data_IF_737153101197
#
_entry.id   IF_737153101197
#
_cell.length_a   1.000
_cell.length_b   1.000
_cell.length_c   1.000
_cell.angle_alpha   90.00
_cell.angle_beta   90.00
_cell.angle_gamma   90.00
#
_symmetry.space_group_name_H-M   'P 1'
#
loop_
_entity.id
_entity.type
_entity.pdbx_description
1 polymer ?
#
# COMPACT_ATOMS: atom_id res chain seq x y z
N UNK A 1 -25.68 37.50 15.79
CA UNK A 1 -24.22 37.04 15.97
C UNK A 1 -24.09 36.11 16.20
N UNK A 2 -24.44 34.25 15.29
CA UNK A 2 -24.39 33.14 15.07
C UNK A 2 -23.79 33.13 14.06
N UNK A 3 -22.89 32.08 13.86
CA UNK A 3 -22.09 31.39 12.98
C UNK A 3 -20.82 30.96 13.89
N UNK A 4 -21.37 29.76 14.43
CA UNK A 4 -20.31 29.03 15.12
C UNK A 4 -20.23 27.42 14.98
N UNK A 5 -21.12 26.98 14.06
CA UNK A 5 -21.75 25.92 13.63
C UNK A 5 -20.90 24.98 12.78
N UNK A 6 -19.40 25.78 11.90
CA UNK A 6 -19.00 25.07 10.90
C UNK A 6 -17.29 25.04 10.95
N UNK A 7 -17.06 24.00 12.30
CA UNK A 7 -16.36 23.90 12.53
C UNK A 7 -15.50 22.58 12.71
N UNK A 8 -16.27 21.87 13.51
CA UNK A 8 -16.55 20.20 14.02
C UNK A 8 -16.62 19.48 13.07
N UNK A 9 -17.70 19.87 12.60
CA UNK A 9 -18.40 18.56 11.12
C UNK A 9 -17.34 18.83 10.11
N UNK A 10 -16.28 19.85 9.49
CA UNK A 10 -16.05 19.89 8.79
C UNK A 10 -14.25 19.27 8.90
N UNK A 11 -14.13 19.58 9.62
CA UNK A 11 -12.60 18.85 10.28
C UNK A 11 -12.72 17.26 10.90
N UNK A 12 -14.02 16.84 10.82
CA UNK A 12 -14.33 15.04 10.79
C UNK A 12 -14.39 14.65 9.76
N UNK A 13 -15.27 15.53 8.85
CA UNK A 13 -15.37 14.90 7.55
C UNK A 13 -13.57 14.76 6.55
N UNK A 14 -12.95 16.04 7.16
CA UNK A 14 -11.75 15.76 5.96
C UNK A 14 -10.70 15.23 6.82
N UNK A 15 -11.13 14.77 8.18
CA UNK A 15 -10.12 13.62 8.93
C UNK A 15 -10.21 12.01 8.39
N UNK A 16 -11.95 12.11 8.25
CA UNK A 16 -12.39 10.68 7.13
C UNK A 16 -11.74 10.52 5.79
N UNK A 17 -12.30 11.87 5.39
CA UNK A 17 -11.51 11.61 3.93
C UNK A 17 -10.12 11.54 3.66
N UNK A 18 -9.45 12.25 4.66
CA UNK A 18 -8.10 11.90 4.74
C UNK A 18 -7.59 9.89 4.95
N UNK A 19 -7.85 9.55 5.63
CA UNK A 19 -8.35 8.52 6.35
C UNK A 19 -8.35 7.01 4.96
N UNK A 20 -9.82 7.73 4.45
CA UNK A 20 -10.22 6.70 3.05
C UNK A 20 -8.73 6.83 1.84
N UNK A 21 -8.47 8.22 1.62
CA UNK A 21 -7.54 8.61 0.46
C UNK A 21 -6.06 7.65 0.77
N UNK A 22 -5.94 7.97 2.12
CA UNK A 22 -4.91 7.13 2.18
C UNK A 22 -5.00 5.42 2.58
N UNK A 23 -5.87 4.89 2.77
CA UNK A 23 -6.61 3.59 2.70
C UNK A 23 -6.19 3.04 1.39
N UNK A 24 -6.98 4.00 0.57
CA UNK A 24 -6.76 3.61 -0.59
C UNK A 24 -5.52 3.79 -1.49
N UNK A 25 -4.76 4.87 -1.30
CA UNK A 25 -2.94 4.88 -1.80
C UNK A 25 -3.00 3.31 -1.11
N UNK A 26 -2.53 2.81 0.20
CA UNK A 26 -1.85 1.92 0.39
C UNK A 26 -2.86 0.29 -0.28
N UNK A 27 -3.71 0.48 -0.43
CA UNK A 27 -4.63 -0.74 -1.24
C UNK A 27 -3.90 -1.03 -2.51
N UNK A 28 -3.95 0.52 -3.53
CA UNK A 28 -2.80 0.71 -4.94
C UNK A 28 -1.73 0.25 -4.97
N UNK A 29 -1.07 0.61 -3.73
CA UNK A 29 0.25 0.44 -3.60
C UNK A 29 0.76 -1.07 -3.22
N UNK A 30 -0.35 -2.09 -2.35
CA UNK A 30 0.07 -3.28 -2.61
C UNK A 30 -0.17 -4.12 -3.61
N UNK A 31 -1.08 -3.45 -4.65
CA UNK A 31 -1.49 -4.04 -5.37
C UNK A 31 -0.41 -3.92 -6.52
N UNK A 32 0.49 -3.10 -6.62
CA UNK A 32 1.83 -2.36 -7.64
C UNK A 32 2.84 -3.25 -6.68
N UNK A 33 3.14 -4.19 -5.89
CA UNK A 33 3.91 -4.57 -5.02
C UNK A 33 3.64 -6.12 -5.24
N UNK A 34 2.52 -6.18 -5.29
CA UNK A 34 2.33 -8.31 -5.65
C UNK A 34 2.17 -8.55 -6.85
N UNK A 35 1.74 -7.25 -7.71
CA UNK A 35 2.22 -7.54 -9.32
C UNK A 35 4.04 -7.48 -9.50
N UNK A 36 4.81 -6.69 -9.19
CA UNK A 36 6.43 -6.96 -9.20
C UNK A 36 6.79 -8.19 -8.31
N UNK A 37 6.21 -9.04 -7.41
CA UNK A 37 6.79 -10.21 -6.68
C UNK A 37 5.90 -11.04 -7.66
N UNK A 38 4.93 -10.97 -8.44
CA UNK A 38 4.38 -12.11 -9.20
C UNK A 38 5.16 -12.00 -10.57
N UNK A 39 5.58 -10.68 -10.91
CA UNK A 39 6.84 -10.19 -12.04
C UNK A 39 7.90 -11.50 -12.05
N UNK A 40 8.67 -10.52 -10.76
CA UNK A 40 10.11 -11.29 -10.23
C UNK A 40 10.13 -12.93 -9.80
N UNK A 41 9.02 -13.90 -9.46
CA UNK A 41 8.83 -15.06 -9.55
C UNK A 41 7.96 -15.95 -10.77
N UNK A 42 7.49 -15.41 -11.75
CA UNK A 42 6.90 -16.15 -12.61
C UNK A 42 7.00 -15.78 -13.96
N UNK A 43 7.65 -14.50 -14.22
CA UNK A 43 7.70 -14.49 -15.43
C UNK A 43 9.04 -14.45 -16.24
N UNK A 44 9.17 -15.03 -17.64
CA UNK A 44 10.60 -15.49 -17.90
C UNK A 44 11.62 -14.04 -18.07
N UNK A 45 10.94 -13.28 -18.44
CA UNK A 45 12.03 -11.97 -18.29
C UNK A 45 12.65 -11.83 -16.72
N UNK A 46 12.06 -11.85 -15.71
CA UNK A 46 12.86 -11.77 -14.64
C UNK A 46 13.99 -13.19 -14.33
N UNK A 47 14.32 -13.91 -15.57
CA UNK A 47 15.11 -14.42 -15.37
C UNK A 47 16.26 -14.12 -16.23
N UNK A 48 16.14 -13.22 -16.97
CA UNK A 48 17.42 -12.35 -17.60
C UNK A 48 17.92 -11.18 -16.67
N UNK A 49 17.20 -11.04 -15.51
CA UNK A 49 18.14 -10.19 -14.42
C UNK A 49 19.31 -10.98 -13.59
N UNK A 50 20.00 -10.17 -13.10
CA UNK A 50 21.27 -10.56 -12.47
C UNK A 50 20.21 -11.50 -10.69
N UNK A 51 20.52 -12.39 -11.15
CA UNK A 51 20.11 -13.70 -9.85
C UNK A 51 20.67 -13.20 -8.20
N UNK A 52 21.54 -12.10 -7.99
CA UNK A 52 21.63 -11.41 -6.61
C UNK A 52 20.10 -10.27 -6.52
N UNK A 53 20.26 -9.64 -7.93
CA UNK A 53 19.72 -8.20 -7.59
C UNK A 53 17.90 -8.73 -7.88
N UNK A 54 17.84 -10.18 -8.34
CA UNK A 54 16.31 -10.44 -8.42
C UNK A 54 15.95 -11.11 -7.01
N UNK A 55 16.77 -11.64 -6.31
CA UNK A 55 16.63 -12.17 -4.89
C UNK A 55 16.18 -10.81 -3.88
N UNK A 56 16.98 -9.56 -3.85
CA UNK A 56 17.00 -8.75 -3.26
C UNK A 56 15.84 -8.22 -3.47
N UNK A 57 15.29 -7.95 -4.59
CA UNK A 57 14.47 -7.16 -5.23
C UNK A 57 12.97 -7.84 -4.37
N UNK A 58 13.18 -9.58 -4.61
CA UNK A 58 12.28 -10.27 -4.44
C UNK A 58 11.83 -9.98 -2.56
N UNK A 59 12.85 -9.93 -2.10
CA UNK A 59 13.01 -9.37 -0.54
C UNK A 59 12.36 -8.36 -0.55
N UNK A 60 13.03 -7.37 -0.86
CA UNK A 60 12.49 -5.69 -0.55
C UNK A 60 10.88 -5.61 -0.63
N UNK A 61 10.24 -6.30 -1.85
CA UNK A 61 8.81 -6.52 -2.24
C UNK A 61 8.10 -7.10 -1.36
N UNK A 62 8.59 -8.76 -0.61
CA UNK A 62 8.06 -8.69 0.25
C UNK A 62 7.65 -8.65 1.66
N UNK A 63 8.89 -7.63 2.16
CA UNK A 63 9.05 -6.73 3.27
C UNK A 63 7.76 -5.54 2.95
N UNK A 64 7.94 -4.82 1.72
CA UNK A 64 6.82 -3.99 1.75
C UNK A 64 5.59 -4.43 1.63
N UNK A 65 5.34 -5.69 1.01
CA UNK A 65 3.73 -6.14 0.97
C UNK A 65 3.58 -6.40 2.15
N UNK A 66 4.35 -7.06 3.60
CA UNK A 66 4.07 -7.41 4.25
C UNK A 66 3.54 -5.88 5.21
N UNK A 67 4.49 -5.18 5.46
CA UNK A 67 4.07 -3.58 6.36
C UNK A 67 2.96 -3.15 5.25
N UNK A 68 2.78 -3.10 3.98
CA UNK A 68 1.53 -2.64 3.63
C UNK A 68 -0.01 -3.04 4.40
N UNK A 69 -0.07 -4.85 4.58
CA UNK A 69 -0.56 -5.71 4.99
C UNK A 69 -1.17 -4.94 6.57
N UNK A 70 0.33 -4.97 6.81
CA UNK A 70 -0.02 -4.38 8.39
C UNK A 70 -0.50 -3.33 8.50
N UNK A 71 -0.40 -2.27 7.73
CA UNK A 71 -0.75 -0.70 8.04
C UNK A 71 -2.54 -0.94 7.39
N UNK A 72 -2.76 -1.70 6.71
CA UNK A 72 -4.09 -2.19 6.33
C UNK A 72 -5.04 -2.55 7.05
N UNK A 73 -4.38 -3.43 8.42
CA UNK A 73 -5.05 -4.61 8.98
C UNK A 73 -5.33 -6.10 8.48
N UNK A 74 -4.45 -6.38 7.36
CA UNK A 74 -5.13 -7.31 6.43
C UNK A 74 -4.35 -8.84 6.78
N UNK A 75 -3.39 -8.75 7.98
CA UNK A 75 -3.09 -9.89 8.59
C UNK A 75 -4.18 -11.21 8.35
N UNK A 76 -3.77 -12.06 8.23
CA UNK A 76 -4.81 -13.54 8.15
C UNK A 76 -4.72 -13.65 9.59
N UNK A 77 -5.95 -13.80 10.32
CA UNK A 77 -6.45 -14.46 11.55
C UNK A 77 -6.74 -16.18 11.34
#
# INVERSE_FOLDING_TARGET
MSRAFVREEDEDLSNLRYGAEYRRKREDWLRIQEKKRDFLLKDPKAATLDPETRQRWLRDTEEDIRKTREELGLEES
#
